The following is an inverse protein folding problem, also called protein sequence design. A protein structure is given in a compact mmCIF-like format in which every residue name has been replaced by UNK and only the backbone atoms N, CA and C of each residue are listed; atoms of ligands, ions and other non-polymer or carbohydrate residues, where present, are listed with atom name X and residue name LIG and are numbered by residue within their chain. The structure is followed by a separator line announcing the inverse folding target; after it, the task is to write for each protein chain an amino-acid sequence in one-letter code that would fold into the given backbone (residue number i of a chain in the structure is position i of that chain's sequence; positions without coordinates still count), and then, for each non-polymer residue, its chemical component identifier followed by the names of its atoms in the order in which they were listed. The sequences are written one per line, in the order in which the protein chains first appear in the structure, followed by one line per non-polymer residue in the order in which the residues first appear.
data_IF_323800735587
#
_entry.id   IF_323800735587
#
_cell.length_a   1.000
_cell.length_b   1.000
_cell.length_c   1.000
_cell.angle_alpha   90.00
_cell.angle_beta   90.00
_cell.angle_gamma   90.00
#
_symmetry.space_group_name_H-M   'P 1'
#
loop_
_entity.id
_entity.type
_entity.pdbx_description
1 polymer ?
#
# COMPACT_ATOMS: atom_id res chain seq x y z
N UNK A 1 -0.64 22.49 62.98
CA UNK A 1 -0.25 20.88 63.91
C UNK A 1 -0.63 19.66 63.12
N UNK A 2 -0.56 19.69 61.87
CA UNK A 2 -0.15 18.68 61.28
C UNK A 2 0.89 18.28 60.14
N UNK A 3 1.77 19.23 60.43
CA UNK A 3 3.12 19.90 59.39
C UNK A 3 4.19 19.36 60.21
N UNK A 4 4.16 18.50 61.31
CA UNK A 4 5.54 18.38 62.01
C UNK A 4 5.50 16.85 62.23
N UNK A 5 4.50 16.16 61.59
CA UNK A 5 4.38 14.53 61.51
C UNK A 5 5.14 13.64 60.54
N UNK A 6 5.53 14.35 59.24
CA UNK A 6 5.92 13.99 58.22
C UNK A 6 7.30 13.32 58.34
N UNK A 7 8.39 14.42 59.45
CA UNK A 7 9.71 14.11 59.44
C UNK A 7 10.41 13.23 60.69
N UNK A 8 9.01 12.75 61.34
CA UNK A 8 9.14 11.68 62.52
C UNK A 8 9.23 9.84 62.11
N UNK A 9 8.61 9.78 60.71
CA UNK A 9 8.88 8.68 60.20
C UNK A 9 10.36 8.21 59.84
N UNK A 10 10.20 7.08 60.89
CA UNK A 10 12.15 7.07 60.66
C UNK A 10 12.12 6.50 58.84
N UNK A 11 13.42 6.18 58.35
CA UNK A 11 13.66 5.64 56.91
C UNK A 11 12.81 4.45 56.94
N UNK A 12 12.30 4.18 56.07
CA UNK A 12 12.12 2.88 55.56
C UNK A 12 13.59 1.92 55.09
N UNK A 13 14.23 1.58 55.82
CA UNK A 13 15.46 0.69 56.04
C UNK A 13 14.96 -0.17 56.14
N UNK A 14 14.72 -0.67 55.71
CA UNK A 14 13.97 -2.53 55.68
C UNK A 14 13.09 -3.09 54.02
N UNK A 15 13.78 -2.04 53.00
CA UNK A 15 13.84 -3.03 51.83
C UNK A 15 15.19 -3.92 51.82
N UNK A 16 15.04 -5.03 51.18
CA UNK A 16 16.28 -5.71 51.28
C UNK A 16 16.96 -5.36 50.26
N UNK A 17 18.28 -5.33 50.62
CA UNK A 17 18.76 -5.10 49.29
C UNK A 17 18.74 -5.10 48.20
N UNK A 18 19.29 -4.94 47.13
CA UNK A 18 18.60 -5.12 45.14
C UNK A 18 19.51 -6.66 45.15
N UNK A 19 18.56 -7.90 45.56
CA UNK A 19 19.32 -8.97 45.52
C UNK A 19 19.86 -9.30 44.05
N UNK A 20 20.22 -10.58 43.25
CA UNK A 20 20.46 -11.32 42.46
C UNK A 20 18.70 -11.68 41.82
N UNK A 21 18.36 -12.04 43.01
CA UNK A 21 16.75 -13.12 43.44
C UNK A 21 15.57 -11.85 42.60
N UNK A 22 15.65 -10.70 43.63
CA UNK A 22 14.66 -9.60 43.17
C UNK A 22 14.78 -9.06 41.19
N UNK A 23 15.81 -9.26 40.77
CA UNK A 23 16.49 -8.74 39.78
C UNK A 23 15.97 -10.16 38.97
N UNK A 24 16.34 -10.98 39.03
CA UNK A 24 15.80 -12.02 38.67
C UNK A 24 14.53 -12.57 38.02
N UNK A 25 13.58 -12.31 39.33
CA UNK A 25 11.71 -12.24 39.25
C UNK A 25 11.43 -11.25 38.68
N UNK A 26 11.90 -9.88 38.91
CA UNK A 26 11.22 -8.88 37.76
C UNK A 26 11.82 -9.21 36.17
N UNK A 27 12.96 -9.52 35.82
CA UNK A 27 13.42 -10.20 34.39
C UNK A 27 12.41 -10.87 34.37
N UNK A 28 12.07 -12.45 35.00
CA UNK A 28 10.95 -13.25 34.44
C UNK A 28 9.60 -13.00 34.78
N UNK A 29 9.29 -12.23 35.55
CA UNK A 29 7.78 -11.33 34.98
C UNK A 29 7.85 -10.50 33.45
N UNK A 30 9.07 -9.48 33.60
CA UNK A 30 9.05 -8.81 32.21
C UNK A 30 9.11 -10.11 30.61
N UNK A 31 10.08 -11.14 31.16
CA UNK A 31 9.83 -12.36 29.87
C UNK A 31 8.85 -12.85 30.01
N UNK A 32 8.20 -13.47 31.33
CA UNK A 32 6.80 -13.66 30.80
C UNK A 32 5.56 -13.18 30.69
N UNK A 33 5.60 -11.87 30.47
CA UNK A 33 4.52 -10.61 29.94
C UNK A 33 4.92 -10.33 28.62
N UNK A 34 5.60 -10.50 28.31
CA UNK A 34 6.39 -10.05 26.69
C UNK A 34 5.99 -11.37 25.82
N UNK A 35 6.46 -12.82 26.61
CA UNK A 35 5.89 -14.08 26.19
C UNK A 35 4.21 -14.10 25.88
N UNK A 36 2.97 -13.75 27.65
CA UNK A 36 1.78 -13.76 27.21
C UNK A 36 1.38 -12.85 25.86
N UNK A 37 1.97 -11.64 25.62
CA UNK A 37 1.55 -10.83 24.68
C UNK A 37 1.99 -10.92 23.53
N UNK A 38 2.83 -12.11 23.05
CA UNK A 38 3.53 -12.45 22.07
C UNK A 38 2.05 -13.22 21.65
N UNK A 39 1.87 -14.11 22.22
CA UNK A 39 0.84 -15.53 22.47
C UNK A 39 -0.37 -15.05 22.24
N UNK A 40 -0.74 -13.92 22.96
CA UNK A 40 -2.46 -13.34 22.05
C UNK A 40 -2.19 -12.59 21.37
N UNK A 41 -1.19 -12.37 20.85
CA UNK A 41 -1.15 -11.84 19.16
C UNK A 41 -1.16 -12.71 18.30
N UNK A 42 -0.36 -13.98 18.23
CA UNK A 42 0.05 -14.88 17.54
C UNK A 42 -1.55 -15.80 16.81
N UNK A 43 -3.06 -15.61 17.23
CA UNK A 43 -4.30 -15.36 16.37
C UNK A 43 -4.71 -14.85 15.20
N UNK A 44 -3.78 -13.36 15.32
CA UNK A 44 -4.46 -12.88 14.12
C UNK A 44 -2.63 -12.62 12.97
N UNK A 45 -1.62 -13.21 13.48
CA UNK A 45 -0.73 -13.42 12.70
C UNK A 45 -1.38 -14.78 12.00
N UNK A 46 -1.72 -15.70 11.93
CA UNK A 46 -2.11 -16.81 11.76
C UNK A 46 -3.48 -16.74 10.69
N UNK A 47 -4.53 -15.56 10.94
CA UNK A 47 -5.44 -15.53 10.24
C UNK A 47 -4.80 -14.57 9.22
N UNK A 48 -3.94 -13.75 9.30
CA UNK A 48 -2.85 -12.15 8.15
C UNK A 48 -2.52 -13.29 7.38
N UNK A 49 -1.68 -14.34 7.65
CA UNK A 49 -1.53 -14.95 6.71
C UNK A 49 -2.36 -15.51 6.03
N UNK A 50 -3.31 -16.48 6.78
CA UNK A 50 -4.03 -17.05 5.54
C UNK A 50 -5.31 -16.42 4.67
N UNK A 51 -5.47 -15.16 5.29
CA UNK A 51 -5.97 -14.35 4.12
C UNK A 51 -5.41 -13.73 3.06
N UNK A 52 -4.01 -13.52 3.45
CA UNK A 52 -2.64 -12.99 2.50
C UNK A 52 -2.70 -14.53 1.30
N UNK A 53 -2.63 -15.87 2.10
CA UNK A 53 -2.74 -17.20 0.75
C UNK A 53 -3.41 -16.52 0.24
N UNK A 54 -4.97 -16.53 0.49
CA UNK A 54 -6.60 -16.55 -0.36
C UNK A 54 -6.24 -15.52 -1.27
N UNK A 55 -5.69 -14.31 -0.98
CA UNK A 55 -5.96 -13.24 -1.77
C UNK A 55 -4.62 -13.71 -3.18
N UNK A 56 -3.26 -13.76 -2.85
CA UNK A 56 -2.17 -14.40 -3.34
C UNK A 56 -2.97 -15.53 -4.55
N UNK A 57 -3.49 -16.57 -3.89
CA UNK A 57 -4.14 -17.70 -4.59
C UNK A 57 -4.94 -17.29 -5.81
N UNK A 58 -5.59 -16.20 -5.46
CA UNK A 58 -6.95 -15.39 -5.96
C UNK A 58 -6.56 -14.64 -7.57
N UNK A 59 -5.18 -13.82 -6.91
CA UNK A 59 -4.56 -13.21 -8.02
C UNK A 59 -4.18 -14.48 -8.76
N UNK A 60 -3.16 -15.32 -8.97
CA UNK A 60 -2.81 -16.13 -9.77
C UNK A 60 -3.91 -17.20 -10.51
N UNK A 61 -5.33 -17.19 -9.80
CA UNK A 61 -6.58 -17.38 -10.14
C UNK A 61 -6.50 -16.98 -11.18
N UNK A 62 -6.75 -15.46 -11.15
CA UNK A 62 -7.28 -14.47 -12.05
C UNK A 62 -6.69 -14.47 -13.45
N UNK A 63 -5.20 -14.51 -12.81
CA UNK A 63 -4.19 -14.26 -13.94
C UNK A 63 -4.47 -15.67 -15.09
N UNK A 64 -4.75 -16.64 -14.70
CA UNK A 64 -5.03 -18.14 -15.78
C UNK A 64 -6.26 -17.33 -16.32
N UNK A 65 -7.08 -17.56 -15.80
CA UNK A 65 -8.78 -16.67 -16.01
C UNK A 65 -8.67 -15.56 -17.19
N UNK A 66 -7.92 -14.80 -16.92
CA UNK A 66 -7.79 -13.87 -17.83
C UNK A 66 -7.12 -14.29 -19.22
N UNK A 67 -5.84 -15.06 -19.02
CA UNK A 67 -4.80 -15.61 -20.48
C UNK A 67 -5.99 -16.86 -21.15
N UNK A 68 -6.52 -18.01 -20.49
CA UNK A 68 -7.36 -18.75 -20.20
C UNK A 68 -8.43 -18.34 -21.54
N UNK A 69 -9.24 -17.05 -21.08
CA UNK A 69 -10.03 -16.65 -21.90
C UNK A 69 -9.59 -15.70 -22.75
N UNK A 70 -8.66 -15.16 -23.05
CA UNK A 70 -8.15 -14.57 -24.34
C UNK A 70 -7.57 -15.34 -25.25
N UNK A 71 -7.19 -16.30 -25.29
CA UNK A 71 -7.02 -17.58 -26.27
C UNK A 71 -8.00 -17.94 -26.82
N UNK A 72 -8.75 -18.19 -25.69
CA UNK A 72 -10.35 -19.06 -26.38
C UNK A 72 -11.01 -17.80 -27.61
N UNK A 73 -11.12 -16.54 -27.13
CA UNK A 73 -12.01 -15.67 -27.76
C UNK A 73 -10.93 -15.10 -28.79
N UNK A 74 -10.05 -15.35 -29.28
CA UNK A 74 -8.96 -14.63 -29.82
C UNK A 74 -9.48 -13.00 -30.25
N UNK A 75 -9.62 -12.37 -28.86
CA UNK A 75 -10.04 -11.24 -29.15
C UNK A 75 -8.92 -10.02 -28.87
N UNK A 76 -8.38 -10.33 -28.35
CA UNK A 76 -6.94 -9.54 -27.87
C UNK A 76 -5.74 -10.57 -28.01
N UNK A 77 -4.55 -9.53 -28.38
CA UNK A 77 -3.40 -9.99 -28.55
C UNK A 77 -2.67 -10.28 -27.43
N UNK A 78 -2.35 -11.65 -27.62
CA UNK A 78 -1.43 -12.39 -26.44
C UNK A 78 -0.64 -11.75 -25.65
N UNK A 79 0.10 -10.76 -26.19
CA UNK A 79 0.76 -9.97 -25.33
C UNK A 79 0.48 -8.86 -24.63
N UNK A 80 -0.93 -7.92 -24.85
CA UNK A 80 -1.59 -7.60 -24.20
C UNK A 80 -2.38 -8.23 -23.09
N UNK A 81 -2.67 -9.15 -23.37
CA UNK A 81 -3.38 -9.78 -22.39
C UNK A 81 -2.84 -10.73 -21.14
N UNK A 82 -1.45 -10.88 -21.78
CA UNK A 82 -0.27 -11.01 -20.27
C UNK A 82 0.21 -9.85 -19.71
N UNK A 83 -0.20 -8.79 -20.44
CA UNK A 83 0.19 -7.16 -19.26
C UNK A 83 -1.10 -7.01 -18.66
N UNK A 84 -2.21 -7.37 -19.06
CA UNK A 84 -3.56 -7.11 -18.14
C UNK A 84 -3.56 -8.18 -17.07
N UNK A 85 -3.44 -9.23 -17.32
CA UNK A 85 -2.99 -10.04 -16.50
C UNK A 85 -2.37 -10.15 -15.78
N UNK A 86 -1.12 -9.28 -15.61
CA UNK A 86 -0.25 -9.06 -14.83
C UNK A 86 -0.60 -8.06 -14.24
N UNK A 87 -1.21 -7.08 -14.78
CA UNK A 87 -1.94 -5.67 -13.57
C UNK A 87 -2.59 -6.26 -13.09
N UNK A 88 -3.92 -6.80 -13.12
CA UNK A 88 -4.67 -7.23 -12.50
C UNK A 88 -4.42 -8.51 -11.04
N UNK A 89 -3.72 -9.48 -11.61
CA UNK A 89 -3.09 -10.11 -10.44
C UNK A 89 -2.18 -9.32 -9.43
N UNK A 90 -1.44 -8.56 -10.33
CA UNK A 90 -0.74 -7.80 -8.83
C UNK A 90 -1.41 -6.66 -8.04
N UNK A 91 -2.17 -6.18 -8.99
CA UNK A 91 -3.36 -5.11 -7.66
C UNK A 91 -4.25 -5.88 -7.07
N UNK A 92 -4.70 -7.20 -7.07
CA UNK A 92 -5.20 -8.52 -6.22
C UNK A 92 -4.22 -8.29 -5.49
N UNK A 93 -3.22 -9.11 -5.28
CA UNK A 93 -2.28 -8.90 -4.31
C UNK A 93 -1.37 -7.87 -3.81
N UNK A 94 -1.74 -6.61 -3.93
CA UNK A 94 -1.57 -5.61 -3.45
C UNK A 94 -2.66 -5.51 -2.27
N UNK A 95 -3.90 -5.72 -2.84
CA UNK A 95 -4.97 -5.53 -2.02
C UNK A 95 -4.82 -6.33 -1.01
N UNK A 96 -4.64 -7.59 -1.38
CA UNK A 96 -4.45 -8.64 0.06
C UNK A 96 -3.22 -8.45 0.88
N UNK A 97 -2.05 -8.19 0.22
CA UNK A 97 -1.11 -7.51 1.59
C UNK A 97 -1.76 -6.44 2.46
N UNK A 98 -2.52 -5.09 1.72
CA UNK A 98 -3.15 -4.39 2.86
C UNK A 98 -3.91 -4.90 3.55
N UNK A 99 -5.51 -6.28 3.32
CA UNK A 99 -5.98 -6.50 4.13
C UNK A 99 -5.05 -7.24 5.01
N UNK A 100 -4.15 -7.88 4.69
CA UNK A 100 -3.08 -8.83 5.68
C UNK A 100 -2.89 -7.79 7.20
N UNK A 101 -2.01 -6.43 6.24
CA UNK A 101 -1.46 -5.95 7.29
C UNK A 101 -2.45 -5.22 8.24
N UNK A 102 -3.84 -5.05 7.82
CA UNK A 102 -4.68 -4.24 8.66
C UNK A 102 -4.99 -5.58 9.89
N UNK A 103 -4.91 -7.20 9.40
CA UNK A 103 -4.84 -8.04 10.68
C UNK A 103 -3.77 -8.40 11.14
N UNK A 104 -2.97 -8.00 10.71
CA UNK A 104 -1.20 -8.06 11.56
C UNK A 104 -1.21 -7.36 12.74
N UNK A 105 -1.82 -5.80 12.52
CA UNK A 105 -1.39 -4.57 13.64
C UNK A 105 -2.88 -4.24 13.67
N UNK A 106 -3.97 -5.17 14.56
CA UNK A 106 -5.27 -4.54 14.86
C UNK A 106 -5.06 -2.89 15.71
N UNK A 107 -3.50 -2.21 15.83
CA UNK A 107 -4.15 -0.87 16.38
C UNK A 107 -3.62 0.06 14.88
N UNK A 108 -3.68 -0.71 13.97
CA UNK A 108 -3.68 0.17 12.29
C UNK A 108 -5.05 0.00 11.84
N UNK A 109 -5.52 1.40 11.38
CA UNK A 109 -7.06 1.38 11.14
C UNK A 109 -6.90 1.29 10.01
N UNK A 110 -8.07 1.13 8.91
CA UNK A 110 -8.19 1.16 7.77
C UNK A 110 -7.82 2.31 6.88
N UNK A 111 -8.50 3.61 7.44
CA UNK A 111 -8.65 4.73 7.59
C UNK A 111 -6.91 5.00 6.88
N UNK A 112 -5.74 4.82 8.02
CA UNK A 112 -4.67 5.42 7.89
C UNK A 112 -3.87 4.81 6.73
N UNK A 113 -4.22 3.47 6.15
CA UNK A 113 -4.21 3.11 4.96
C UNK A 113 -4.36 3.82 4.16
N UNK A 114 -5.65 3.86 3.60
CA UNK A 114 -6.43 4.86 2.76
C UNK A 114 -5.88 6.70 2.69
N UNK A 115 -5.83 6.75 4.04
CA UNK A 115 -5.29 8.28 4.02
C UNK A 115 -3.40 8.12 3.39
N UNK A 116 -2.88 7.33 3.46
CA UNK A 116 -1.63 6.67 2.98
C UNK A 116 -1.56 6.90 1.34
N UNK A 117 -2.45 5.87 1.17
CA UNK A 117 -2.83 5.50 -0.35
C UNK A 117 -2.92 6.68 -1.18
N UNK A 118 -3.97 7.85 -0.86
CA UNK A 118 -4.40 9.05 -0.71
C UNK A 118 -3.33 9.92 -1.50
N UNK A 119 -2.62 10.49 -0.38
CA UNK A 119 -1.54 11.02 -0.42
C UNK A 119 -0.48 10.38 -1.60
N UNK A 120 -0.53 8.75 -1.96
CA UNK A 120 0.42 8.54 -2.84
C UNK A 120 -0.27 8.62 -3.93
N UNK A 121 -1.67 8.22 -4.47
CA UNK A 121 -2.17 8.53 -5.76
C UNK A 121 -2.32 9.92 -6.20
N UNK A 122 -2.11 10.89 -5.25
CA UNK A 122 -1.60 12.35 -6.23
C UNK A 122 -0.78 12.10 -6.23
N UNK A 123 0.33 12.07 -5.64
CA UNK A 123 1.98 12.02 -5.79
C UNK A 123 2.19 11.47 -7.68
N UNK A 124 1.69 10.21 -7.83
CA UNK A 124 1.51 9.54 -8.87
C UNK A 124 0.67 9.85 -10.02
N UNK A 125 -0.33 10.69 -9.62
CA UNK A 125 -1.46 11.02 -10.72
C UNK A 125 -0.65 12.90 -11.21
N UNK A 126 0.25 13.52 -10.29
CA UNK A 126 1.13 14.48 -10.68
C UNK A 126 2.39 14.10 -11.73
N UNK A 127 2.80 12.50 -11.05
CA UNK A 127 4.04 12.30 -12.26
C UNK A 127 3.23 11.71 -13.42
N UNK A 128 1.97 11.01 -14.16
CA UNK A 128 1.53 11.25 -15.54
C UNK A 128 0.61 11.87 -15.81
N UNK A 129 0.87 13.73 -14.95
CA UNK A 129 0.01 14.38 -15.71
C UNK A 129 0.39 14.92 -17.03
N UNK A 130 1.73 14.75 -17.61
CA UNK A 130 2.38 15.37 -18.73
C UNK A 130 1.94 13.95 -19.58
N UNK A 131 2.03 12.70 -19.54
CA UNK A 131 1.56 11.59 -20.36
C UNK A 131 0.50 11.99 -20.45
N UNK A 132 -0.58 11.74 -19.71
CA UNK A 132 -2.13 12.03 -20.29
C UNK A 132 -2.17 13.50 -20.57
N UNK A 133 -2.01 14.70 -20.66
CA UNK A 133 -2.05 15.94 -21.63
C UNK A 133 -1.46 15.65 -23.31
N UNK A 134 -0.16 14.56 -23.15
CA UNK A 134 0.17 14.79 -24.50
C UNK A 134 -1.07 13.16 -25.28
N UNK A 135 -1.34 12.61 -24.62
CA UNK A 135 -2.09 11.88 -25.21
C UNK A 135 -3.70 12.50 -25.62
N UNK A 136 -4.08 13.11 -24.46
CA UNK A 136 -5.00 13.85 -25.20
C UNK A 136 -5.22 14.86 -25.71
N UNK A 137 -3.98 15.22 -25.58
CA UNK A 137 -3.59 16.29 -26.95
C UNK A 137 -3.58 15.71 -28.36
N UNK A 138 -3.11 14.28 -28.60
CA UNK A 138 -3.15 13.77 -29.92
C UNK A 138 -5.10 13.61 -30.24
N UNK A 139 -5.86 12.59 -28.89
CA UNK A 139 -6.63 12.43 -29.31
C UNK A 139 -7.84 13.25 -29.51
N UNK A 140 -7.74 14.44 -28.96
CA UNK A 140 -8.10 16.10 -29.61
C UNK A 140 -8.45 16.57 -31.10
N UNK A 141 -6.74 16.26 -31.41
CA UNK A 141 -6.67 16.79 -32.70
C UNK A 141 -7.15 15.40 -33.62
N UNK A 142 -7.12 14.41 -33.19
CA UNK A 142 -7.83 13.13 -34.05
C UNK A 142 -9.17 13.26 -34.27
N UNK A 143 -9.65 13.52 -32.92
CA UNK A 143 -11.48 13.81 -33.32
C UNK A 143 -11.92 15.26 -33.70
N UNK A 144 -11.55 15.86 -33.38
CA UNK A 144 -11.66 17.55 -33.81
C UNK A 144 -11.72 17.63 -35.50
N UNK A 145 -9.68 17.14 -35.79
CA UNK A 145 -9.34 17.52 -36.80
C UNK A 145 -9.16 19.02 -37.28
N UNK A 146 -8.39 19.45 -36.50
CA UNK A 146 -8.45 21.21 -36.06
C UNK A 146 -7.80 21.68 -37.87
N UNK A 147 -6.65 20.77 -37.91
CA UNK A 147 -6.00 21.33 -39.14
C UNK A 147 -5.50 20.08 -39.71
N UNK A 148 -5.14 19.48 -40.89
CA UNK A 148 -4.86 18.14 -41.73
C UNK A 148 -3.54 18.84 -41.87
N UNK A 149 -2.70 17.48 -42.47
CA UNK A 149 -1.32 17.42 -43.48
C UNK A 149 -1.43 17.81 -44.27
N UNK A 150 -0.53 18.83 -44.31
CA UNK A 150 -0.56 19.83 -45.62
C UNK A 150 -0.61 21.26 -45.46
N UNK A 151 -1.76 21.52 -43.89
CA UNK A 151 -1.90 22.69 -43.38
C UNK A 151 -1.21 23.50 -43.47
N UNK A 152 -0.63 25.19 -43.59
CA UNK A 152 0.36 25.65 -42.73
C UNK A 152 -0.07 26.57 -41.54
N UNK A 153 0.54 26.56 -40.72
CA UNK A 153 -0.14 27.10 -38.90
C UNK A 153 0.71 27.74 -38.69
N UNK A 154 0.58 28.08 -37.38
CA UNK A 154 1.47 29.15 -36.41
C UNK A 154 0.84 28.71 -35.49
N UNK A 155 2.05 28.60 -34.58
CA UNK A 155 2.25 27.93 -32.93
C UNK A 155 3.02 29.40 -32.91
N UNK A 156 2.40 29.59 -31.51
CA UNK A 156 3.02 31.24 -30.65
C UNK A 156 4.25 31.67 -31.96
N UNK A 157 5.13 31.39 -32.12
CA UNK A 157 5.88 32.77 -32.50
C UNK A 157 6.83 31.47 -33.71
N UNK A 158 6.42 30.15 -33.91
CA UNK A 158 6.96 29.26 -34.86
C UNK A 158 6.04 29.22 -35.94
N UNK A 159 6.12 29.33 -37.34
CA UNK A 159 5.31 28.91 -38.32
C UNK A 159 6.21 28.25 -39.46
N UNK A 160 4.98 27.03 -39.95
CA UNK A 160 5.66 26.05 -40.72
C UNK A 160 4.28 25.30 -41.03
N UNK A 161 4.53 23.72 -42.22
CA UNK A 161 3.42 23.13 -42.76
C UNK A 161 3.37 21.91 -42.15
N UNK A 162 2.39 21.69 -41.88
CA UNK A 162 2.52 20.43 -41.23
C UNK A 162 2.35 18.96 -41.89
N UNK A 163 3.62 18.35 -41.66
CA UNK A 163 4.39 17.28 -42.12
C UNK A 163 3.72 16.13 -41.51
N UNK A 164 3.88 15.64 -40.62
CA UNK A 164 3.03 14.62 -40.26
C UNK A 164 2.50 14.55 -38.81
N UNK A 165 1.67 14.12 -37.78
CA UNK A 165 0.70 14.33 -36.47
C UNK A 165 1.24 12.59 -35.88
N UNK A 166 2.22 12.37 -35.32
CA UNK A 166 2.35 11.36 -34.44
C UNK A 166 2.07 11.48 -32.72
N UNK A 167 1.47 9.94 -32.19
CA UNK A 167 1.20 9.95 -30.87
C UNK A 167 2.22 9.83 -29.87
#
# INVERSE_FOLDING_TARGET
MIFLLIFLQPPRVNEPPFTLNDGLILFWHTVCDFLKGTAERLPYLLVGVFVFILFWLLGKLLRKVINKVAVQTHAIDDMLADLVSRIVSTLVTILGFLVACVIFFPSFKPGDIIAGLGITSVAIGFAFKDILQNFFAGLFILWRRPFKVGDQIRINSFEGTVEDINC
#
